data_IF_425385543033
#
_entry.id   IF_425385543033
#
_cell.length_a   1.000
_cell.length_b   1.000
_cell.length_c   1.000
_cell.angle_alpha   90.00
_cell.angle_beta   90.00
_cell.angle_gamma   90.00
#
_symmetry.space_group_name_H-M   'P 1'
#
loop_
_entity.id
_entity.type
_entity.pdbx_description
1 polymer ?
#
# COMPACT_ATOMS: atom_id res chain seq x y z
N UNK A 1 0.08 -37.42 23.14
CA UNK A 1 0.03 -37.39 21.96
C UNK A 1 -0.70 -36.99 20.96
N UNK A 2 -1.82 -36.92 21.31
CA UNK A 2 -2.88 -36.31 20.25
C UNK A 2 -3.24 -34.94 20.72
N UNK A 3 -2.83 -34.24 21.80
CA UNK A 3 -2.51 -32.66 21.48
C UNK A 3 -1.35 -32.06 21.21
N UNK A 4 -0.39 -32.70 21.00
CA UNK A 4 0.98 -32.25 20.70
C UNK A 4 0.77 -32.11 19.47
N UNK A 5 0.20 -32.97 18.87
CA UNK A 5 -0.18 -32.91 17.22
C UNK A 5 -0.95 -31.57 17.09
N UNK A 6 -2.04 -31.81 17.50
CA UNK A 6 -3.18 -30.76 17.25
C UNK A 6 -2.26 -29.29 17.44
N UNK A 7 -1.63 -28.99 18.66
CA UNK A 7 -0.69 -27.56 18.75
C UNK A 7 0.31 -27.38 17.29
N UNK A 8 0.87 -28.73 17.03
CA UNK A 8 1.90 -28.45 16.25
C UNK A 8 1.15 -27.75 14.39
N UNK A 9 -0.18 -28.64 14.10
CA UNK A 9 -0.97 -28.39 13.32
C UNK A 9 -1.05 -26.84 12.96
N UNK A 10 -1.98 -26.26 14.11
CA UNK A 10 -2.09 -25.11 14.76
C UNK A 10 -0.80 -24.13 14.80
N UNK A 11 0.24 -23.97 15.11
CA UNK A 11 1.58 -23.25 14.79
C UNK A 11 2.10 -23.69 13.35
N UNK A 12 2.09 -24.48 12.25
CA UNK A 12 2.21 -24.47 11.10
C UNK A 12 0.88 -23.61 10.16
N UNK A 13 -0.17 -23.60 10.59
CA UNK A 13 -0.94 -22.69 9.92
C UNK A 13 -1.04 -21.26 10.24
N UNK A 14 -0.52 -20.99 11.39
CA UNK A 14 -0.51 -19.74 11.97
C UNK A 14 0.47 -19.02 11.36
N UNK A 15 2.00 -19.69 10.93
CA UNK A 15 3.04 -19.44 10.31
C UNK A 15 3.10 -19.15 8.98
N UNK A 16 2.34 -20.35 8.11
CA UNK A 16 2.02 -20.35 6.88
C UNK A 16 1.28 -18.95 6.60
N UNK A 17 0.22 -18.55 7.74
CA UNK A 17 -0.59 -17.11 7.11
C UNK A 17 0.05 -15.84 7.30
N UNK A 18 1.07 -16.03 8.82
CA UNK A 18 1.82 -14.83 8.00
C UNK A 18 2.88 -14.49 7.51
N UNK A 19 3.24 -15.61 7.07
CA UNK A 19 3.82 -15.70 5.84
C UNK A 19 3.58 -14.69 4.62
N UNK A 20 2.13 -15.09 4.56
CA UNK A 20 1.34 -14.67 3.04
C UNK A 20 1.11 -13.30 2.55
N UNK A 21 1.74 -12.59 1.91
CA UNK A 21 1.30 -11.32 1.26
C UNK A 21 0.22 -10.48 1.26
N UNK A 22 -0.61 -10.34 2.67
CA UNK A 22 -2.14 -10.24 2.44
C UNK A 22 -2.18 -8.81 2.86
N UNK A 23 -1.31 -7.69 3.25
CA UNK A 23 -1.35 -6.63 3.85
C UNK A 23 -1.16 -5.71 2.70
N UNK A 24 -1.69 -4.42 2.52
CA UNK A 24 -1.05 -3.56 1.27
C UNK A 24 0.28 -2.51 2.04
N UNK A 25 1.41 -2.74 1.26
CA UNK A 25 2.64 -1.88 1.17
C UNK A 25 1.89 -0.50 2.10
N UNK A 26 1.36 0.07 1.24
CA UNK A 26 0.49 2.00 1.36
C UNK A 26 -0.44 1.33 1.97
N UNK A 27 -1.09 2.21 2.62
CA UNK A 27 -2.33 2.02 3.50
C UNK A 27 -3.63 2.54 2.15
N UNK A 28 -4.65 2.13 2.23
CA UNK A 28 -5.45 2.39 1.12
C UNK A 28 -6.31 3.51 2.07
N UNK A 29 -6.33 4.39 3.59
CA UNK A 29 -6.43 5.37 3.74
C UNK A 29 -5.42 6.56 3.92
N UNK A 30 -3.97 6.46 3.29
CA UNK A 30 -2.99 7.36 3.03
C UNK A 30 -3.51 8.51 2.26
N UNK A 31 -3.03 9.48 2.53
CA UNK A 31 -3.51 11.05 1.56
C UNK A 31 -2.80 10.95 1.12
N UNK A 32 -2.89 11.14 -0.39
CA UNK A 32 -2.50 11.54 -1.18
C UNK A 32 -3.19 12.78 -2.21
N UNK A 33 -1.60 13.58 -3.29
CA UNK A 33 -2.59 14.43 -4.12
C UNK A 33 -2.30 14.26 -5.36
N UNK A 34 -4.18 14.06 -6.05
CA UNK A 34 -4.15 13.78 -7.37
C UNK A 34 -4.15 14.50 -8.95
N UNK A 35 -3.38 14.34 -9.81
CA UNK A 35 -3.54 15.94 -10.86
C UNK A 35 -4.74 14.86 -11.34
N UNK A 36 -6.14 15.75 -11.98
CA UNK A 36 -6.83 14.69 -12.73
C UNK A 36 -6.77 16.13 -14.43
N UNK A 37 -5.67 16.16 -14.22
CA UNK A 37 -5.24 16.57 -15.52
C UNK A 37 -4.16 15.32 -16.72
N UNK A 38 -3.53 14.94 -15.31
CA UNK A 38 -2.69 13.77 -16.09
C UNK A 38 -2.65 12.56 -15.47
N UNK A 39 -3.63 12.58 -14.40
CA UNK A 39 -4.27 11.10 -14.07
C UNK A 39 -3.01 10.84 -13.09
N UNK A 40 -2.32 11.68 -12.21
CA UNK A 40 -1.37 11.23 -11.75
C UNK A 40 -1.13 11.20 -10.15
N UNK A 41 -0.57 10.72 -9.14
CA UNK A 41 -0.84 10.32 -8.04
C UNK A 41 0.20 10.97 -7.28
N UNK A 42 0.70 11.15 -6.45
CA UNK A 42 1.96 12.16 -5.65
C UNK A 42 1.34 12.00 -4.46
N UNK A 43 2.54 11.60 -3.57
CA UNK A 43 2.81 11.31 -2.04
C UNK A 43 2.76 12.97 -1.53
N UNK A 44 1.90 13.41 -0.84
CA UNK A 44 2.38 14.83 0.16
C UNK A 44 3.79 15.54 0.02
N UNK A 45 4.59 14.69 0.54
CA UNK A 45 6.02 14.88 0.60
C UNK A 45 7.05 15.12 -0.53
N UNK A 46 6.58 15.17 -1.68
CA UNK A 46 6.89 15.35 -3.12
C UNK A 46 6.31 15.90 -3.86
N UNK A 47 5.39 17.23 -3.46
CA UNK A 47 4.68 17.96 -4.10
C UNK A 47 5.45 19.19 -4.80
N UNK A 48 6.48 19.69 -4.14
CA UNK A 48 7.29 20.37 -4.52
C UNK A 48 8.19 19.41 -5.95
N UNK A 49 8.77 18.56 -6.55
CA UNK A 49 9.21 17.81 -7.18
C UNK A 49 8.72 17.40 -8.02
N UNK A 50 6.77 17.27 -8.03
CA UNK A 50 5.83 17.00 -9.25
C UNK A 50 5.31 17.89 -9.92
N UNK A 51 5.32 17.41 -10.84
CA UNK A 51 5.21 18.86 -12.34
C UNK A 51 3.70 18.44 -12.35
N UNK A 52 2.47 19.05 -11.16
CA UNK A 52 1.49 19.09 -11.31
C UNK A 52 0.54 20.85 -12.21
N UNK A 53 -0.29 20.19 -12.82
CA UNK A 53 -1.53 21.03 -13.22
C UNK A 53 -1.95 21.84 -11.99
N UNK A 54 -2.60 22.75 -12.36
CA UNK A 54 -3.60 23.57 -11.43
C UNK A 54 -4.96 22.78 -10.95
N UNK A 55 -5.43 21.48 -11.50
CA UNK A 55 -6.40 20.62 -11.37
C UNK A 55 -5.99 19.54 -10.39
N UNK A 56 -5.70 20.42 -9.38
CA UNK A 56 -5.45 19.07 -8.29
C UNK A 56 -6.48 18.97 -7.16
N UNK A 57 -6.39 17.51 -6.30
CA UNK A 57 -7.48 17.51 -5.18
C UNK A 57 -6.49 16.39 -4.24
N UNK A 58 -7.11 16.03 -3.56
CA UNK A 58 -6.61 15.42 -2.23
C UNK A 58 -7.70 14.32 -1.54
N UNK A 59 -7.05 12.60 -2.11
CA UNK A 59 -7.95 11.17 -1.60
C UNK A 59 -7.04 10.26 -1.11
N UNK A 60 -7.91 9.46 -0.65
CA UNK A 60 -7.48 8.30 -0.61
C UNK A 60 -6.35 7.54 -1.22
N UNK A 61 -5.54 7.19 -0.97
CA UNK A 61 -4.21 6.22 -2.11
C UNK A 61 -5.22 4.95 -2.90
N UNK A 62 -6.52 4.56 -1.68
CA UNK A 62 -7.12 3.16 -2.33
C UNK A 62 -8.61 3.72 -3.16
N UNK A 63 -8.40 5.34 -3.21
CA UNK A 63 -9.97 5.82 -3.98
C UNK A 63 -8.78 5.96 -5.64
N UNK A 64 -7.84 6.77 -5.34
CA UNK A 64 -6.55 6.79 -6.49
C UNK A 64 -6.57 5.75 -7.01
N UNK A 65 -6.15 4.93 -6.63
CA UNK A 65 -5.96 3.77 -7.49
C UNK A 65 -7.20 2.59 -7.92
N UNK A 66 -8.13 2.44 -7.27
CA UNK A 66 -9.58 1.46 -6.95
C UNK A 66 -10.33 2.12 -7.33
N UNK A 67 -10.63 3.40 -7.74
CA UNK A 67 -11.78 4.26 -8.13
C UNK A 67 -11.42 4.77 -9.39
N UNK A 68 -10.23 5.74 -9.51
CA UNK A 68 -9.67 7.01 -9.94
C UNK A 68 -9.55 6.20 -11.59
N UNK A 69 -8.64 4.77 -11.04
CA UNK A 69 -7.68 4.50 -11.93
C UNK A 69 -6.41 5.58 -12.23
N UNK A 70 -5.86 6.06 -10.96
CA UNK A 70 -4.48 6.73 -11.34
C UNK A 70 -3.49 6.28 -11.46
N UNK A 71 -1.90 6.78 -11.64
CA UNK A 71 -0.67 6.18 -11.68
C UNK A 71 0.28 6.50 -10.91
N UNK A 72 1.22 6.09 -10.13
CA UNK A 72 2.18 6.77 -9.25
C UNK A 72 3.34 7.17 -10.19
N UNK A 73 3.97 8.20 -11.03
CA UNK A 73 4.61 8.38 -12.31
C UNK A 73 6.08 8.71 -11.21
N UNK A 74 6.02 10.15 -10.92
CA UNK A 74 6.98 10.06 -10.28
C UNK A 74 7.91 9.46 -9.38
N UNK A 75 9.18 9.55 -9.01
CA UNK A 75 10.15 8.78 -8.79
C UNK A 75 9.96 9.18 -6.94
N UNK A 76 9.97 9.85 -6.59
CA UNK A 76 9.83 10.57 -5.17
C UNK A 76 8.29 9.89 -4.50
N UNK A 77 7.58 9.73 -5.69
CA UNK A 77 6.29 8.88 -4.77
C UNK A 77 6.23 7.67 -5.14
N UNK A 78 7.00 7.13 -6.05
CA UNK A 78 6.74 5.81 -6.25
C UNK A 78 7.60 5.10 -4.71
N UNK A 79 9.06 5.87 -4.20
CA UNK A 79 9.26 5.36 -3.49
C UNK A 79 8.67 5.25 -2.38
N UNK A 80 7.56 6.28 -1.52
CA UNK A 80 6.73 6.55 -0.88
C UNK A 80 5.31 5.33 -0.86
N UNK A 81 4.69 5.86 -2.14
CA UNK A 81 3.73 5.02 -2.04
C UNK A 81 3.57 3.51 -2.77
N UNK A 82 4.14 2.23 -1.84
CA UNK A 82 5.04 1.40 -2.61
C UNK A 82 3.50 0.22 -2.78
N UNK A 83 3.27 -0.04 -4.25
CA UNK A 83 2.60 -0.52 -4.62
C UNK A 83 2.94 -2.14 -4.18
N UNK A 84 1.56 -3.32 -4.21
CA UNK A 84 1.35 -4.56 -4.00
C UNK A 84 0.83 -4.82 -2.45
N UNK A 85 1.27 -5.63 -2.04
CA UNK A 85 1.29 -6.65 -0.71
C UNK A 85 2.41 -6.99 -0.36
N UNK A 86 2.29 -7.19 1.29
CA UNK A 86 3.51 -7.37 2.05
C UNK A 86 2.81 -8.30 3.10
N UNK A 87 3.88 -8.80 3.40
CA UNK A 87 3.42 -10.39 4.91
C UNK A 87 3.47 -9.57 6.02
N UNK A 88 1.80 -10.02 6.74
CA UNK A 88 1.43 -9.83 7.83
C UNK A 88 2.60 -9.44 9.03
N UNK A 89 4.11 -10.80 8.90
CA UNK A 89 5.32 -10.41 9.14
C UNK A 89 6.00 -9.23 9.22
N UNK A 90 6.31 -9.30 8.13
CA UNK A 90 6.87 -7.79 7.79
C UNK A 90 6.61 -6.68 8.15
N UNK A 91 5.21 -5.92 8.38
CA UNK A 91 3.97 -4.94 8.31
C UNK A 91 3.99 -4.97 10.54
N UNK A 92 4.21 -6.25 10.51
CA UNK A 92 4.63 -6.05 12.45
C UNK A 92 6.00 -5.60 12.70
N UNK A 93 7.41 -5.89 12.05
CA UNK A 93 8.63 -6.00 12.05
C UNK A 93 8.95 -4.27 11.57
N UNK A 94 8.04 -3.96 10.44
CA UNK A 94 8.71 -2.47 10.58
C UNK A 94 7.93 -1.06 11.29
#
# INVERSE_FOLDING_TARGET
>A
MRKKLVWGIITVIVLSVLLLPLVDKTASTTRVIIDNTTKEIVHPSCYDQADLTNWIDEVSFGRAIDELEYDVRDECSKERLEEGKTSVLMRILE
#
